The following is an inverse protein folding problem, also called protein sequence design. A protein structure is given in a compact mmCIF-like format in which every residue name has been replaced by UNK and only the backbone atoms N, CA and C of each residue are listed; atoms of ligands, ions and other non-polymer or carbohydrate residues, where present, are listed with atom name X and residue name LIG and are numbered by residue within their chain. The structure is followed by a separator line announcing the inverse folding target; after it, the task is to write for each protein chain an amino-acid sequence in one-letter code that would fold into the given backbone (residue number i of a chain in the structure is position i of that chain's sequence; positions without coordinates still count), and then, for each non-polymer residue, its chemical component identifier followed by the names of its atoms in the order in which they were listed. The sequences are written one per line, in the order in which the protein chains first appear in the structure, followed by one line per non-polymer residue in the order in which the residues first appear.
data_IF_806418896099
#
_entry.id   IF_806418896099
#
_cell.length_a   1.000
_cell.length_b   1.000
_cell.length_c   1.000
_cell.angle_alpha   90.00
_cell.angle_beta   90.00
_cell.angle_gamma   90.00
#
_symmetry.space_group_name_H-M   'P 1'
#
loop_
_entity.id
_entity.type
_entity.pdbx_description
1 polymer ?
#
# COMPACT_ATOMS: atom_id res chain seq x y z
N UNK A 1 -2.24 16.50 11.95
CA UNK A 1 -1.35 16.25 11.36
C UNK A 1 -1.95 15.22 9.81
N UNK A 2 -2.69 14.79 9.41
CA UNK A 2 -3.27 14.30 8.51
C UNK A 2 -4.54 15.05 7.72
N UNK A 3 -5.31 15.88 8.31
CA UNK A 3 -6.60 16.38 7.83
C UNK A 3 -5.51 17.75 7.01
N UNK A 4 -4.45 18.34 6.86
CA UNK A 4 -3.59 19.50 6.49
C UNK A 4 -3.02 19.01 4.97
N UNK A 5 -2.80 17.37 5.27
CA UNK A 5 -2.82 16.84 4.23
C UNK A 5 -3.67 16.24 2.92
N UNK A 6 -4.73 16.37 3.73
CA UNK A 6 -5.60 15.25 2.54
C UNK A 6 -6.33 17.04 1.92
N UNK A 7 -6.19 18.50 2.03
CA UNK A 7 -6.68 19.27 1.77
C UNK A 7 -6.40 19.81 0.49
N UNK A 8 -5.23 19.06 0.18
CA UNK A 8 -4.23 19.55 -1.13
C UNK A 8 -4.26 17.91 -2.46
N UNK A 9 -4.70 17.09 -1.61
CA UNK A 9 -4.69 15.98 -2.45
C UNK A 9 -6.03 15.33 -3.16
N UNK A 10 -5.55 14.86 -4.65
CA UNK A 10 -6.92 14.39 -5.15
C UNK A 10 -7.85 13.44 -4.13
N UNK A 11 -9.14 13.52 -4.21
CA UNK A 11 -9.88 12.33 -3.49
C UNK A 11 -9.68 10.92 -3.16
N UNK A 12 -9.41 10.69 -4.29
CA UNK A 12 -9.04 9.31 -4.54
C UNK A 12 -7.65 9.18 -4.05
N UNK A 13 -6.09 9.62 -3.86
CA UNK A 13 -5.35 9.71 -2.99
C UNK A 13 -5.67 9.75 -1.69
N UNK A 14 -6.34 9.83 -0.83
CA UNK A 14 -6.84 10.51 0.30
C UNK A 14 -7.47 8.89 0.77
N UNK A 15 -8.85 8.61 -0.46
CA UNK A 15 -9.28 7.42 -0.03
C UNK A 15 -8.26 6.24 0.12
N UNK A 16 -7.51 6.03 -0.79
CA UNK A 16 -6.24 4.75 -1.20
C UNK A 16 -5.54 5.14 0.40
N UNK A 17 -4.44 6.42 0.83
CA UNK A 17 -4.11 5.76 2.03
C UNK A 17 -5.19 5.52 3.37
N UNK A 18 -5.99 6.17 3.44
CA UNK A 18 -7.35 5.81 4.66
C UNK A 18 -7.70 4.62 4.34
N UNK A 19 -7.86 3.68 3.09
CA UNK A 19 -7.88 2.16 3.03
C UNK A 19 -6.51 1.19 3.33
N UNK A 20 -5.40 2.00 3.07
CA UNK A 20 -4.36 1.02 3.30
C UNK A 20 -3.96 1.24 5.19
N UNK A 21 -4.21 2.41 5.84
CA UNK A 21 -4.27 2.89 7.53
C UNK A 21 -5.51 2.23 7.83
N UNK A 22 -6.37 1.65 7.33
CA UNK A 22 -7.46 0.88 7.97
C UNK A 22 -7.51 -0.76 7.63
N UNK A 23 -6.48 -1.16 6.87
CA UNK A 23 -6.21 -2.32 6.29
C UNK A 23 -7.92 -2.63 5.42
N UNK A 24 -8.39 -1.46 5.06
CA UNK A 24 -9.66 -2.07 3.55
C UNK A 24 -9.19 -2.59 2.68
N UNK A 25 -8.17 -2.47 2.16
CA UNK A 25 -7.46 -2.90 1.02
C UNK A 25 -7.76 -4.45 0.52
N UNK A 26 -8.00 -4.36 -0.65
CA UNK A 26 -8.31 -6.36 -1.23
C UNK A 26 -6.69 -6.82 -1.12
N UNK A 27 -6.17 -6.86 -0.07
CA UNK A 27 -5.06 -8.11 0.29
C UNK A 27 -6.23 -9.63 0.55
N UNK A 28 -5.44 -10.46 0.44
CA UNK A 28 -5.95 -11.53 0.98
C UNK A 28 -6.50 -12.01 2.32
N UNK A 29 -5.67 -11.34 3.58
CA UNK A 29 -6.31 -11.01 4.88
C UNK A 29 -7.25 -10.10 4.79
N UNK A 30 -7.58 -9.29 4.18
CA UNK A 30 -9.33 -8.28 4.18
C UNK A 30 -9.79 -9.37 3.84
N UNK A 31 -9.75 -9.81 2.30
CA UNK A 31 -10.70 -10.99 1.65
C UNK A 31 -10.89 -11.82 2.21
N UNK A 32 -10.19 -12.43 3.03
CA UNK A 32 -10.86 -14.15 3.82
C UNK A 32 -11.17 -13.59 5.25
N UNK A 33 -11.18 -12.38 5.69
CA UNK A 33 -12.07 -11.85 6.68
C UNK A 33 -13.58 -11.98 6.22
N UNK A 34 -14.03 -10.82 5.02
CA UNK A 34 -15.27 -10.99 4.28
C UNK A 34 -15.60 -12.54 3.45
N UNK A 35 -14.58 -13.76 3.35
CA UNK A 35 -15.04 -14.81 3.21
C UNK A 35 -15.28 -14.54 1.83
N UNK A 36 -14.33 -14.17 0.76
CA UNK A 36 -13.90 -13.76 -0.50
C UNK A 36 -12.72 -14.99 -0.73
N UNK A 37 -11.82 -14.90 -0.45
CA UNK A 37 -10.99 -16.19 -0.62
C UNK A 37 -10.96 -16.73 0.24
N UNK A 38 -10.67 -18.01 0.23
CA UNK A 38 -10.71 -19.36 0.98
C UNK A 38 -9.49 -19.53 1.88
N UNK A 39 -8.39 -18.66 1.52
CA UNK A 39 -6.75 -18.51 2.20
C UNK A 39 -6.16 -17.10 2.57
N UNK A 40 -5.98 -16.30 3.70
CA UNK A 40 -5.59 -15.31 3.95
C UNK A 40 -3.97 -15.25 3.66
N UNK A 41 -3.43 -15.98 2.75
CA UNK A 41 -2.11 -16.01 2.35
C UNK A 41 -1.49 -15.77 1.23
N UNK A 42 -0.26 -15.03 0.71
CA UNK A 42 0.55 -14.29 -0.04
C UNK A 42 0.62 -15.32 -1.32
N UNK A 43 0.09 -15.04 -2.11
CA UNK A 43 0.11 -16.58 -3.42
C UNK A 43 2.11 -16.84 -3.85
N UNK A 44 2.58 -15.70 -3.45
CA UNK A 44 4.19 -15.18 -3.70
C UNK A 44 4.80 -15.88 -2.85
N UNK A 45 4.57 -16.11 -1.39
CA UNK A 45 5.43 -16.61 -0.45
C UNK A 45 4.64 -17.21 0.90
N UNK A 46 3.49 -17.50 0.47
CA UNK A 46 2.95 -18.54 2.18
C UNK A 46 3.23 -17.59 3.30
N UNK A 47 3.40 -16.10 3.19
CA UNK A 47 2.59 -15.46 4.57
C UNK A 47 1.18 -14.83 4.21
N UNK A 48 1.27 -14.21 5.50
CA UNK A 48 -0.63 -13.83 5.40
C UNK A 48 -0.10 -12.39 4.76
N UNK A 49 -0.93 -12.41 3.92
CA UNK A 49 -0.63 -11.06 3.37
C UNK A 49 -1.64 -9.84 3.37
N UNK A 50 -0.98 -9.45 4.50
CA UNK A 50 -1.07 -7.71 5.30
C UNK A 50 -0.57 -6.60 4.19
N UNK A 51 -1.17 -5.60 4.81
CA UNK A 51 -0.71 -4.56 4.19
C UNK A 51 0.71 -3.95 4.36
N UNK A 52 1.22 -4.37 5.71
CA UNK A 52 2.89 -4.29 5.89
C UNK A 52 3.19 -5.17 5.25
N UNK A 53 2.99 -6.71 5.29
CA UNK A 53 3.68 -7.42 3.74
C UNK A 53 3.63 -7.12 2.82
N UNK A 54 2.46 -6.65 2.24
CA UNK A 54 2.65 -5.69 0.68
C UNK A 54 3.70 -5.12 0.78
N UNK A 55 3.69 -4.01 1.51
CA UNK A 55 4.51 -2.46 1.44
C UNK A 55 6.08 -3.09 1.70
N UNK A 56 6.45 -3.87 2.65
CA UNK A 56 7.73 -4.19 3.26
C UNK A 56 8.47 -5.84 3.07
N UNK A 57 8.23 -6.85 2.92
CA UNK A 57 8.52 -7.83 3.00
C UNK A 57 8.08 -8.93 1.97
N UNK A 58 7.03 -8.23 0.88
CA UNK A 58 6.84 -9.59 -0.07
C UNK A 58 7.99 -9.59 -1.16
N UNK A 59 8.20 -10.82 -0.98
CA UNK A 59 9.86 -11.20 -2.51
C UNK A 59 9.51 -10.82 -3.51
N UNK A 60 7.73 -10.90 -4.16
CA UNK A 60 7.09 -10.39 -5.43
C UNK A 60 7.59 -8.95 -5.62
N UNK A 61 7.98 -8.11 -4.77
CA UNK A 61 7.56 -6.39 -5.06
C UNK A 61 8.91 -6.34 -4.58
N UNK A 62 10.01 -6.54 -5.13
CA UNK A 62 11.16 -6.39 -4.04
C UNK A 62 12.00 -5.53 -4.36
N UNK A 63 12.09 -5.16 -6.24
CA UNK A 63 12.48 -4.15 -6.77
C UNK A 63 11.32 -3.21 -6.46
N UNK A 64 10.24 -3.10 -6.19
CA UNK A 64 8.99 -1.64 -5.67
C UNK A 64 9.54 -1.39 -4.42
N UNK A 65 10.02 -2.92 -3.80
CA UNK A 65 10.37 -1.78 -2.14
C UNK A 65 11.72 -1.11 -2.48
N UNK A 66 12.46 -1.23 -3.14
CA UNK A 66 14.15 -0.77 -3.75
C UNK A 66 13.38 0.72 -3.87
N UNK A 67 12.86 0.95 -4.95
CA UNK A 67 12.58 2.01 -5.55
C UNK A 67 11.67 3.00 -4.52
N UNK A 68 10.94 2.41 -3.52
CA UNK A 68 9.80 2.83 -2.82
C UNK A 68 11.27 3.32 -1.50
N UNK A 69 12.13 2.64 -1.63
CA UNK A 69 13.19 2.73 -0.10
C UNK A 69 13.98 4.24 -0.62
N UNK A 70 14.64 3.77 -2.06
CA UNK A 70 15.27 5.08 -3.01
C UNK A 70 14.31 6.33 -2.47
N UNK A 71 12.94 6.60 -2.83
CA UNK A 71 12.02 7.53 -2.76
C UNK A 71 12.06 8.53 -1.43
N UNK A 72 12.22 7.48 -0.71
CA UNK A 72 11.60 7.61 1.41
C UNK A 72 12.97 7.92 1.75
N UNK A 73 13.70 7.44 1.43
CA UNK A 73 15.29 7.81 2.02
C UNK A 73 15.06 7.06 3.37
N UNK A 74 15.84 8.24 4.39
CA UNK A 74 15.81 7.85 5.90
C UNK A 74 14.28 7.93 6.57
N UNK A 75 13.31 8.39 5.98
CA UNK A 75 11.81 7.87 6.35
C UNK A 75 11.76 6.92 6.13
N UNK A 76 11.96 5.58 5.40
CA UNK A 76 11.90 4.68 4.85
C UNK A 76 11.34 3.42 6.27
N UNK A 77 12.30 3.98 7.42
CA UNK A 77 12.08 2.87 8.56
C UNK A 77 11.10 2.58 9.83
N UNK A 78 10.04 2.72 9.07
CA UNK A 78 8.73 2.95 10.31
C UNK A 78 7.49 2.69 9.26
N UNK A 79 6.74 1.25 9.35
CA UNK A 79 6.04 0.84 8.43
C UNK A 79 4.45 1.65 8.97
N UNK A 80 4.59 2.45 10.26
CA UNK A 80 3.70 3.31 10.72
C UNK A 80 3.51 4.87 9.83
N UNK A 81 4.66 4.94 10.15
CA UNK A 81 4.70 6.17 9.76
C UNK A 81 5.04 6.48 7.84
N UNK A 82 4.99 5.09 7.26
CA UNK A 82 5.00 5.91 6.03
C UNK A 82 3.80 5.38 5.46
N UNK A 83 2.58 5.48 6.10
CA UNK A 83 1.11 6.18 5.58
C UNK A 83 1.06 7.37 6.06
N UNK A 84 1.81 8.04 6.94
CA UNK A 84 1.17 9.23 7.54
C UNK A 84 1.85 10.40 7.36
N UNK A 85 3.09 9.75 6.22
CA UNK A 85 4.02 11.26 6.30
C UNK A 85 3.38 11.91 4.89
N UNK A 86 3.85 12.84 4.40
CA UNK A 86 3.44 13.88 3.63
C UNK A 86 4.39 13.27 2.24
N UNK A 87 5.23 13.33 2.19
CA UNK A 87 6.30 12.92 1.51
C UNK A 87 6.23 11.61 1.11
N UNK A 88 6.04 10.48 1.80
CA UNK A 88 5.66 9.22 1.29
C UNK A 88 4.36 8.80 0.31
N UNK A 89 3.62 9.58 0.15
CA UNK A 89 2.25 9.94 -0.63
C UNK A 89 2.46 9.44 -2.27
N UNK A 90 3.13 10.49 -2.95
CA UNK A 90 3.10 10.26 -4.13
C UNK A 90 4.31 9.03 -4.35
N UNK A 91 5.48 8.42 -3.84
CA UNK A 91 6.38 7.60 -3.50
C UNK A 91 5.01 6.04 -3.82
N UNK A 92 4.46 6.30 -2.69
CA UNK A 92 3.28 5.31 -2.32
C UNK A 92 2.47 4.53 -3.37
N UNK A 93 1.84 5.72 -4.30
CA UNK A 93 1.01 5.90 -5.48
C UNK A 93 1.88 4.98 -6.80
N UNK A 94 2.86 5.79 -6.66
CA UNK A 94 3.96 4.94 -7.49
C UNK A 94 4.57 3.56 -7.35
N UNK A 95 4.29 3.16 -5.93
CA UNK A 95 4.02 1.78 -5.79
C UNK A 95 3.51 0.84 -5.85
N UNK A 96 2.53 1.16 -6.03
CA UNK A 96 0.53 0.91 -5.91
C UNK A 96 0.90 0.73 -7.60
N UNK A 97 0.96 1.62 -7.88
CA UNK A 97 0.86 1.55 -9.73
C UNK A 97 1.59 0.47 -10.42
N UNK A 98 3.23 0.32 -9.88
CA UNK A 98 3.95 -0.23 -10.54
C UNK A 98 3.73 -1.87 -9.95
N UNK A 99 2.89 -2.08 -8.89
CA UNK A 99 2.84 -3.31 -8.65
C UNK A 99 1.75 -4.16 -8.95
N UNK A 100 0.79 -3.23 -9.57
CA UNK A 100 -0.44 -3.60 -10.55
C UNK A 100 -1.71 -3.97 -9.32
N UNK A 101 -1.22 -4.66 -8.03
CA UNK A 101 -2.01 -5.17 -7.06
C UNK A 101 -3.68 -5.14 -7.21
N UNK A 102 -3.61 -3.43 -7.19
CA UNK A 102 -4.49 -2.90 -6.87
C UNK A 102 -5.69 -2.52 -8.00
N UNK A 103 -5.26 -2.55 -9.50
CA UNK A 103 -5.83 -2.30 -10.69
C UNK A 103 -7.70 -2.68 -10.79
N UNK A 104 -7.56 -3.38 -10.33
CA UNK A 104 -9.12 -4.42 -10.32
C UNK A 104 -9.81 -2.94 -9.33
N UNK A 105 -9.59 -2.50 -8.23
CA UNK A 105 -10.21 -1.30 -7.02
C UNK A 105 -10.17 0.02 -7.35
N UNK A 106 -8.93 0.46 -7.91
CA UNK A 106 -8.69 1.35 -8.03
C UNK A 106 -8.44 2.09 -9.89
N UNK A 107 -8.44 1.10 -10.54
CA UNK A 107 -7.70 1.51 -12.22
C UNK A 107 -6.64 1.44 -12.28
N UNK A 108 -6.18 2.00 -13.15
CA UNK A 108 -4.48 2.47 -13.15
C UNK A 108 -4.23 3.81 -12.73
N UNK A 109 -3.79 3.60 -11.95
CA UNK A 109 -3.18 4.76 -10.94
C UNK A 109 -1.98 5.35 -11.59
N UNK A 110 -2.24 6.70 -12.24
CA UNK A 110 -1.17 7.30 -12.42
C UNK A 110 -0.65 8.34 -11.19
N UNK A 111 0.82 8.19 -11.40
CA UNK A 111 1.28 9.17 -10.08
C UNK A 111 0.58 10.79 -10.20
#
# INVERSE_FOLDING_TARGET
KFLKLVTSLPKWHISLILWLQTTHVALNKHLHRLKKVTSPLCPYCDKVETVVHFLTTCPQYNREHHVLGMMLGRSAHSDTDLLTQPKAIAPLINYISSTGCLKDTFGNVSP
#
